data_IF_284858851421
#
_entry.id   IF_284858851421
#
_cell.length_a   1.000
_cell.length_b   1.000
_cell.length_c   1.000
_cell.angle_alpha   90.00
_cell.angle_beta   90.00
_cell.angle_gamma   90.00
#
_symmetry.space_group_name_H-M   'P 1'
#
loop_
_entity.id
_entity.type
_entity.pdbx_description
1 polymer ?
#
# COMPACT_ATOMS: atom_id res chain seq x y z
N UNK A 1 8.55 7.35 -15.60
CA UNK A 1 9.31 8.22 -15.30
C UNK A 1 8.43 9.85 -15.11
N UNK A 2 8.29 10.32 -13.76
CA UNK A 2 7.16 11.24 -13.22
C UNK A 2 6.76 12.59 -14.35
N UNK A 3 7.41 12.54 -15.27
CA UNK A 3 7.35 13.78 -16.27
C UNK A 3 6.21 13.20 -17.34
N UNK A 4 6.02 11.73 -17.39
CA UNK A 4 5.07 11.12 -18.64
C UNK A 4 3.63 10.80 -17.54
N UNK A 5 3.53 11.15 -16.69
CA UNK A 5 2.27 10.80 -15.59
C UNK A 5 1.55 12.01 -16.25
N UNK A 6 0.17 11.24 -16.81
CA UNK A 6 -1.10 12.34 -17.26
C UNK A 6 -1.85 12.53 -16.09
N UNK A 7 -2.65 13.67 -15.85
CA UNK A 7 -3.96 14.45 -15.35
C UNK A 7 -4.54 12.72 -15.21
N UNK A 8 -5.00 12.73 -13.93
CA UNK A 8 -5.68 11.60 -13.14
C UNK A 8 -5.33 10.70 -13.17
N UNK A 9 -4.12 10.40 -13.48
CA UNK A 9 -3.25 8.94 -12.98
C UNK A 9 -3.23 8.58 -11.54
N UNK A 10 -3.46 7.39 -11.61
CA UNK A 10 -3.07 6.62 -10.02
C UNK A 10 -1.55 5.64 -10.36
N UNK A 11 -0.31 5.74 -9.21
CA UNK A 11 0.72 5.67 -9.31
C UNK A 11 0.14 4.40 -8.39
N UNK A 12 1.08 3.22 -8.45
CA UNK A 12 0.97 2.18 -7.48
C UNK A 12 2.09 0.95 -7.77
N UNK A 13 3.58 1.68 -7.19
CA UNK A 13 4.42 0.83 -6.64
C UNK A 13 4.47 -0.24 -5.95
N UNK A 14 4.83 -1.11 -6.34
CA UNK A 14 4.36 -2.33 -5.50
C UNK A 14 5.51 -3.58 -5.46
N UNK A 15 6.80 -3.16 -6.41
CA UNK A 15 7.73 -3.93 -6.26
C UNK A 15 8.99 -4.05 -5.38
N UNK A 16 8.73 -2.57 -4.85
CA UNK A 16 9.99 -1.77 -3.78
C UNK A 16 9.92 -2.15 -2.38
N UNK A 17 9.84 -3.38 -1.69
CA UNK A 17 9.51 -4.02 -0.33
C UNK A 17 11.09 -4.01 0.43
N UNK A 18 12.09 -3.41 -0.57
CA UNK A 18 13.49 -2.88 0.28
C UNK A 18 13.65 -1.51 0.22
N UNK A 19 14.13 -1.11 1.35
CA UNK A 19 15.16 0.39 1.31
C UNK A 19 16.11 0.42 0.15
N UNK A 20 16.59 -0.97 -0.29
CA UNK A 20 17.66 -0.28 -1.52
C UNK A 20 17.04 -0.32 -2.42
N UNK A 21 15.78 -0.78 -2.69
CA UNK A 21 15.07 -1.04 -3.89
C UNK A 21 14.31 0.53 -4.16
N UNK A 22 13.98 1.37 -5.44
CA UNK A 22 13.55 2.17 -5.83
C UNK A 22 12.36 1.68 -7.53
N UNK A 23 11.74 1.64 -7.83
CA UNK A 23 10.73 1.95 -8.93
C UNK A 23 10.40 3.26 -9.65
N UNK A 24 10.35 4.33 -8.95
CA UNK A 24 9.77 5.87 -9.33
C UNK A 24 10.74 6.86 -8.87
N UNK A 25 10.78 7.82 -9.64
CA UNK A 25 11.68 9.06 -9.45
C UNK A 25 10.68 10.12 -8.10
N UNK A 26 11.87 10.68 -8.15
CA UNK A 26 11.12 11.89 -6.95
C UNK A 26 10.39 13.19 -7.86
N UNK A 27 10.54 12.92 -9.14
CA UNK A 27 9.23 14.13 -9.68
C UNK A 27 7.82 13.07 -9.60
N UNK A 28 8.01 12.05 -9.80
CA UNK A 28 6.52 11.07 -9.53
C UNK A 28 5.60 11.80 -8.18
N UNK A 29 7.12 11.41 -7.06
CA UNK A 29 6.55 12.10 -5.65
C UNK A 29 6.17 13.52 -5.77
N UNK A 30 6.82 14.34 -6.31
CA UNK A 30 6.72 15.56 -6.19
C UNK A 30 5.12 15.88 -7.35
N UNK A 31 4.85 15.63 -8.26
CA UNK A 31 3.56 15.49 -8.73
C UNK A 31 2.49 14.68 -7.87
N UNK A 32 2.53 13.75 -7.08
CA UNK A 32 1.60 13.16 -5.91
C UNK A 32 1.31 13.46 -5.18
N UNK A 33 2.66 14.62 -4.25
CA UNK A 33 2.39 15.17 -3.48
C UNK A 33 1.56 16.48 -3.12
N UNK A 34 0.90 16.74 -4.69
CA UNK A 34 0.13 17.67 -4.99
C UNK A 34 -1.50 17.39 -4.58
N UNK A 35 -1.77 16.17 -4.91
CA UNK A 35 -2.95 15.26 -4.70
C UNK A 35 -2.87 14.46 -3.36
N UNK A 36 -2.52 12.98 -3.33
CA UNK A 36 -2.68 12.25 -2.25
C UNK A 36 -1.58 11.38 -2.58
N UNK A 37 -0.86 11.01 -1.67
CA UNK A 37 0.08 9.95 -1.70
C UNK A 37 -0.62 8.76 -0.64
N UNK A 38 -0.89 7.48 -0.52
CA UNK A 38 -0.91 6.91 0.57
C UNK A 38 -0.17 5.28 0.44
N UNK A 39 -0.10 4.65 1.77
CA UNK A 39 0.76 3.79 1.97
C UNK A 39 0.19 2.95 2.95
N UNK A 40 0.19 1.38 3.09
CA UNK A 40 -0.31 0.54 4.04
C UNK A 40 -0.54 0.70 5.76
N UNK A 41 1.22 1.24 5.72
CA UNK A 41 1.61 1.25 7.04
C UNK A 41 2.72 2.40 7.32
N UNK A 42 2.47 3.47 7.75
CA UNK A 42 3.75 4.75 7.81
C UNK A 42 4.63 4.16 8.40
N UNK A 43 4.83 3.20 9.68
CA UNK A 43 6.24 2.98 10.50
C UNK A 43 6.67 1.89 9.92
N UNK A 44 6.24 0.70 9.00
CA UNK A 44 6.24 0.00 8.02
C UNK A 44 7.43 0.13 6.83
N UNK A 45 6.47 1.37 6.29
CA UNK A 45 7.45 1.99 5.29
C UNK A 45 8.29 2.82 5.19
N UNK A 46 8.44 3.38 6.32
CA UNK A 46 9.74 4.05 6.77
C UNK A 46 11.38 3.48 6.92
N UNK A 47 10.45 1.94 6.99
CA UNK A 47 11.75 0.62 7.28
C UNK A 47 12.08 0.28 6.14
N UNK A 48 10.78 -0.10 5.06
CA UNK A 48 10.75 -1.09 4.60
C UNK A 48 10.47 -0.47 2.80
N UNK A 49 10.03 0.50 2.94
CA UNK A 49 9.81 1.20 1.03
C UNK A 49 10.95 2.13 0.76
N UNK A 50 12.05 1.76 -0.02
CA UNK A 50 12.85 1.88 -0.68
C UNK A 50 12.71 3.52 -1.45
N UNK A 51 11.72 3.24 -1.90
CA UNK A 51 10.73 4.67 -2.88
C UNK A 51 10.96 6.10 -1.79
N UNK A 52 9.90 5.62 -1.07
CA UNK A 52 9.59 6.95 0.44
C UNK A 52 10.55 6.96 0.73
N UNK A 53 11.19 6.39 1.77
CA UNK A 53 12.86 7.16 2.33
C UNK A 53 13.42 7.73 1.39
N UNK A 54 13.68 7.46 0.41
CA UNK A 54 14.87 8.37 -0.72
C UNK A 54 13.86 9.49 -0.71
N UNK A 55 12.77 9.61 -1.26
CA UNK A 55 12.02 10.50 -1.45
C UNK A 55 11.70 11.82 -0.67
N UNK A 56 12.21 11.44 0.47
CA UNK A 56 11.33 11.99 1.75
C UNK A 56 13.07 12.64 2.09
N UNK A 57 14.43 11.83 2.04
CA UNK A 57 15.61 12.27 1.94
C UNK A 57 15.76 13.50 1.02
N UNK A 58 15.47 13.37 -0.19
CA UNK A 58 15.68 14.37 -1.24
C UNK A 58 14.43 15.63 -1.41
N UNK A 59 14.21 15.39 0.07
CA UNK A 59 12.70 16.58 -0.13
C UNK A 59 11.52 16.72 -1.15
N UNK A 60 11.47 15.20 -1.42
CA UNK A 60 10.47 15.53 -2.81
C UNK A 60 9.29 15.26 -2.18
N UNK A 61 9.02 14.98 -0.87
CA UNK A 61 7.95 14.62 -0.12
C UNK A 61 8.39 14.72 1.74
N UNK A 62 7.03 14.74 2.19
CA UNK A 62 7.63 14.58 3.59
C UNK A 62 6.90 13.53 4.35
N UNK A 63 7.29 13.26 5.53
CA UNK A 63 6.15 12.05 5.88
C UNK A 63 4.87 12.35 6.16
N UNK A 64 4.54 14.03 6.74
CA UNK A 64 3.29 14.48 7.01
C UNK A 64 2.12 14.43 5.63
N UNK A 65 2.72 14.29 4.46
CA UNK A 65 1.83 14.45 3.38
C UNK A 65 1.81 12.99 3.08
N UNK A 66 2.45 11.93 3.92
CA UNK A 66 1.55 10.59 3.71
C UNK A 66 0.88 10.19 4.57
N UNK A 67 -0.46 9.44 4.13
CA UNK A 67 -1.49 9.13 4.70
C UNK A 67 -1.72 7.13 4.68
N UNK A 68 -2.36 6.71 5.66
CA UNK A 68 -2.80 5.34 5.58
C UNK A 68 -4.42 5.56 5.33
N UNK A 69 -3.64 4.50 4.14
CA UNK A 69 -5.25 3.90 3.33
C UNK A 69 -5.98 3.13 3.74
N UNK A 70 -6.10 2.71 4.97
CA UNK A 70 -6.98 2.89 6.07
C UNK A 70 -8.06 3.79 6.31
N UNK A 71 -7.37 4.87 6.19
CA UNK A 71 -7.81 6.26 6.50
C UNK A 71 -8.80 6.60 6.18
N UNK A 72 -8.34 6.44 4.56
CA UNK A 72 -9.24 6.81 3.20
C UNK A 72 -10.49 6.02 3.13
N UNK A 73 -10.20 4.54 3.43
CA UNK A 73 -10.81 3.32 3.02
C UNK A 73 -12.09 3.64 4.12
N UNK A 74 -11.69 4.12 5.65
CA UNK A 74 -12.60 3.92 6.42
C UNK A 74 -13.62 5.65 6.31
N UNK A 75 -13.45 6.32 5.22
CA UNK A 75 -13.94 7.83 5.42
C UNK A 75 -13.28 8.53 6.17
N UNK A 76 -12.10 8.69 6.88
CA UNK A 76 -11.88 9.26 7.96
C UNK A 76 -10.63 10.65 7.05
N UNK A 77 -10.54 10.14 6.28
CA UNK A 77 -9.67 11.03 5.08
C UNK A 77 -10.17 11.23 4.12
N UNK A 78 -10.64 12.74 3.14
CA UNK A 78 -10.61 12.13 1.97
C UNK A 78 -9.37 11.44 0.76
N UNK A 79 -10.07 10.60 -0.04
CA UNK A 79 -8.96 10.04 -1.01
C UNK A 79 -8.79 11.51 -2.34
N UNK A 80 -9.28 11.11 -3.55
CA UNK A 80 -8.91 11.76 -4.24
C UNK A 80 -9.91 13.39 -4.59
N UNK A 81 -9.56 13.89 -4.62
CA UNK A 81 -10.41 15.89 -4.55
C UNK A 81 -10.55 16.05 -6.05
N UNK A 82 -10.40 16.00 -6.99
CA UNK A 82 -9.80 15.99 -8.24
C UNK A 82 -10.03 14.94 -9.12
N UNK A 83 -10.59 15.32 -11.02
CA UNK A 83 -10.36 14.50 -11.81
C UNK A 83 -8.91 14.13 -11.92
N UNK A 84 -8.20 15.36 -12.11
CA UNK A 84 -6.69 15.89 -12.44
C UNK A 84 -5.60 15.48 -11.41
N UNK A 85 -6.21 15.58 -10.82
CA UNK A 85 -5.15 15.02 -9.37
C UNK A 85 -4.14 13.32 -10.19
N UNK A 86 -2.72 13.87 -9.42
CA UNK A 86 -2.19 12.65 -9.74
C UNK A 86 -1.81 11.67 -8.29
N UNK A 87 -2.40 11.05 -7.75
CA UNK A 87 -2.39 9.79 -6.90
C UNK A 87 -1.17 8.96 -6.43
N UNK A 88 -0.57 8.36 -5.73
CA UNK A 88 -0.10 7.51 -5.37
C UNK A 88 -0.30 6.65 -4.01
N UNK A 89 -0.51 5.22 -4.40
CA UNK A 89 -0.56 4.19 -3.62
C UNK A 89 1.03 3.27 -3.40
N UNK A 90 1.47 3.32 -2.48
CA UNK A 90 2.86 2.48 -1.87
C UNK A 90 2.18 1.21 -1.32
N UNK A 91 2.36 -0.10 -1.63
CA UNK A 91 1.70 -1.23 -1.26
C UNK A 91 3.02 -1.89 -0.75
N UNK A 92 3.26 -1.73 0.41
CA UNK A 92 4.71 -2.52 1.13
C UNK A 92 3.91 -4.56 1.68
N UNK A 93 2.83 -4.32 1.59
CA UNK A 93 1.76 -5.36 2.26
C UNK A 93 2.21 -5.83 3.56
N UNK A 94 0.99 -5.58 4.04
CA UNK A 94 0.72 -5.77 5.51
C UNK A 94 0.08 -7.23 5.71
N UNK A 95 0.46 -8.21 6.10
CA UNK A 95 -0.33 -9.36 6.62
C UNK A 95 -1.53 -9.51 7.32
N UNK A 96 -1.69 -8.67 7.68
CA UNK A 96 -3.91 -8.38 8.51
C UNK A 96 -4.46 -8.20 7.22
N UNK A 97 -3.93 -7.48 6.09
CA UNK A 97 -5.12 -7.80 4.61
C UNK A 97 -5.25 -8.80 4.38
N UNK A 98 -3.99 -10.03 4.06
CA UNK A 98 -3.90 -11.04 3.53
C UNK A 98 -5.18 -12.00 4.76
N UNK A 99 -5.05 -11.67 5.98
CA UNK A 99 -6.01 -12.23 6.88
C UNK A 99 -7.29 -11.90 6.92
N UNK A 100 -7.56 -10.49 6.82
CA UNK A 100 -8.62 -9.82 6.98
C UNK A 100 -9.58 -10.93 4.92
N UNK A 101 -8.82 -10.36 4.41
CA UNK A 101 -9.35 -11.11 2.81
C UNK A 101 -9.52 -12.35 2.98
N UNK A 102 -8.49 -13.34 3.94
CA UNK A 102 -8.35 -14.46 3.71
C UNK A 102 -10.03 -15.16 4.91
N UNK A 103 -10.34 -14.35 5.79
CA UNK A 103 -11.21 -14.90 7.08
C UNK A 103 -12.34 -14.48 6.15
N UNK A 104 -12.87 -13.66 5.35
CA UNK A 104 -14.02 -13.30 5.03
C UNK A 104 -14.11 -14.23 3.27
N UNK A 105 -13.26 -14.67 2.63
CA UNK A 105 -13.38 -15.25 1.86
C UNK A 105 -13.96 -16.89 2.34
N UNK A 106 -13.20 -17.55 3.18
CA UNK A 106 -13.14 -18.58 3.68
C UNK A 106 -15.00 -18.34 4.78
N UNK A 107 -15.08 -17.23 5.18
CA UNK A 107 -16.87 -17.45 5.65
C UNK A 107 -17.72 -17.41 4.40
N UNK A 108 -17.33 -16.92 3.26
CA UNK A 108 -18.47 -16.90 2.17
C UNK A 108 -18.27 -17.92 1.42
N UNK A 109 -17.41 -18.83 1.10
CA UNK A 109 -17.23 -19.76 0.67
C UNK A 109 -18.04 -21.12 1.38
N UNK A 110 -17.78 -21.32 2.74
CA UNK A 110 -18.95 -21.87 3.60
C UNK A 110 -20.16 -21.58 3.56
N UNK A 111 -20.70 -20.33 3.60
CA UNK A 111 -21.80 -20.25 3.74
C UNK A 111 -22.55 -20.39 2.32
N UNK A 112 -21.56 -20.57 1.17
CA UNK A 112 -22.17 -20.77 -0.08
C UNK A 112 -22.06 -22.56 -0.53
N UNK A 113 -21.16 -23.22 0.34
CA UNK A 113 -20.83 -24.54 -0.40
C UNK A 113 -19.66 -24.90 -0.64
N UNK A 114 -19.01 -23.72 -1.33
CA UNK A 114 -17.51 -24.02 -2.12
C UNK A 114 -16.99 -23.92 -1.62
N UNK A 115 -15.57 -24.69 -1.97
CA UNK A 115 -14.83 -25.28 -1.71
C UNK A 115 -14.80 -26.79 -0.79
N UNK A 116 -13.30 -27.15 -0.60
CA UNK A 116 -13.01 -28.41 -0.01
C UNK A 116 -12.30 -28.54 1.34
N UNK A 117 -12.55 -29.17 2.17
CA UNK A 117 -12.04 -29.04 3.35
C UNK A 117 -10.97 -29.99 3.40
N UNK A 118 -9.78 -29.63 3.39
CA UNK A 118 -8.65 -30.68 3.37
C UNK A 118 -8.46 -31.20 4.87
N UNK A 119 -7.69 -32.40 5.11
CA UNK A 119 -7.36 -32.94 6.17
C UNK A 119 -6.21 -32.45 6.59
N UNK A 120 -5.70 -31.26 7.04
CA UNK A 120 -4.18 -30.36 7.01
C UNK A 120 -4.22 -30.88 8.68
N UNK A 121 -3.73 -31.66 9.22
CA UNK A 121 -3.18 -32.10 10.63
C UNK A 121 -1.83 -31.41 10.65
N UNK A 122 -1.92 -30.07 10.81
CA UNK A 122 -0.75 -29.28 11.10
C UNK A 122 0.04 -29.38 12.75
N UNK A 123 1.33 -30.16 12.56
CA UNK A 123 1.91 -29.80 13.79
C UNK A 123 2.77 -28.74 13.80
N UNK A 124 1.74 -27.86 14.62
CA UNK A 124 2.38 -26.60 14.68
C UNK A 124 3.65 -26.64 15.71
N UNK A 125 5.03 -26.95 15.62
CA UNK A 125 5.91 -27.53 17.43
C UNK A 125 5.83 -25.86 17.54
N UNK A 126 5.49 -25.65 18.89
CA UNK A 126 5.78 -25.17 19.52
C UNK A 126 7.29 -24.44 19.82
N UNK A 127 7.55 -23.45 19.54
CA UNK A 127 8.88 -22.88 19.54
C UNK A 127 9.23 -22.54 21.12
N UNK A 128 9.99 -23.81 21.70
CA UNK A 128 10.80 -23.57 23.02
C UNK A 128 11.61 -22.45 23.19
#
# INVERSE_FOLDING_TARGET
DGGDLEPGTTVIPAGSNRVTNREVDDETFRRAARGRIATDDIDGAKIESGDLVRAVAAGAVTWGQVVEIGQIASGKMPGRASADEINMFLSQGVGIEDVAIGAELYKRAKAQGVGQDLPIEGTFKKRT
#
